data_IF_621139443544
#
_entry.id   IF_621139443544
#
_cell.length_a   1.000
_cell.length_b   1.000
_cell.length_c   1.000
_cell.angle_alpha   90.00
_cell.angle_beta   90.00
_cell.angle_gamma   90.00
#
_symmetry.space_group_name_H-M   'P 1'
#
loop_
_entity.id
_entity.type
_entity.pdbx_description
1 polymer ?
#
# COMPACT_ATOMS: atom_id res chain seq x y z
N UNK A 1 -16.40 -19.52 -4.49
CA UNK A 1 -15.91 -18.45 -4.88
C UNK A 1 -16.30 -17.65 -3.65
N UNK A 2 -16.52 -18.00 -2.39
CA UNK A 2 -16.95 -16.93 -1.35
C UNK A 2 -16.01 -16.73 -0.60
N UNK A 3 -14.79 -17.35 -0.49
CA UNK A 3 -13.82 -17.03 0.55
C UNK A 3 -12.21 -16.48 0.03
N UNK A 4 -12.80 -16.35 -1.38
CA UNK A 4 -11.40 -15.63 -2.30
C UNK A 4 -11.30 -14.13 -2.14
N UNK A 5 -10.19 -13.43 -1.27
CA UNK A 5 -10.43 -12.20 -1.12
C UNK A 5 -9.11 -11.30 -2.53
N UNK A 6 -10.59 -10.87 -3.48
CA UNK A 6 -9.67 -10.20 -4.96
C UNK A 6 -9.54 -8.97 -4.08
N UNK A 7 -10.15 -8.46 -3.41
CA UNK A 7 -9.66 -6.87 -3.18
C UNK A 7 -8.09 -6.42 -2.48
N UNK A 8 -7.92 -5.03 -3.28
CA UNK A 8 -6.66 -5.18 -3.01
C UNK A 8 -5.09 -5.51 -3.09
N UNK A 9 -5.37 -6.95 -3.91
CA UNK A 9 -4.61 -8.02 -4.33
C UNK A 9 -3.29 -7.22 -5.40
N UNK A 10 -3.38 -6.25 -5.90
CA UNK A 10 -2.42 -5.07 -6.80
C UNK A 10 -1.99 -4.69 -6.38
N UNK A 11 -2.15 -3.68 -5.44
CA UNK A 11 -1.90 -2.94 -4.53
C UNK A 11 -0.23 -2.65 -4.09
N UNK A 12 -0.17 -3.80 -3.51
CA UNK A 12 1.00 -4.42 -2.61
C UNK A 12 2.41 -3.96 -4.03
N UNK A 13 1.69 -4.45 -5.22
CA UNK A 13 2.64 -4.61 -6.39
C UNK A 13 2.58 -3.33 -6.99
N UNK A 14 1.68 -2.92 -7.14
CA UNK A 14 1.51 -1.44 -7.38
C UNK A 14 2.62 -0.69 -6.51
N UNK A 15 2.70 -0.44 -5.54
CA UNK A 15 3.28 0.01 -4.59
C UNK A 15 5.03 0.04 -4.20
N UNK A 16 4.93 -1.17 -4.33
CA UNK A 16 6.36 -1.58 -4.69
C UNK A 16 7.27 -1.24 -6.37
N UNK A 17 6.29 -1.32 -7.12
CA UNK A 17 6.94 -0.79 -8.85
C UNK A 17 7.28 0.35 -8.79
N UNK A 18 5.87 1.48 -8.23
CA UNK A 18 6.24 2.91 -7.67
C UNK A 18 7.39 3.50 -6.85
N UNK A 19 7.87 2.56 -5.83
CA UNK A 19 8.90 3.09 -4.85
C UNK A 19 10.09 2.65 -5.92
N UNK A 20 10.19 1.47 -6.67
CA UNK A 20 11.67 0.62 -7.65
C UNK A 20 11.61 2.24 -8.65
N UNK A 21 10.31 2.46 -9.35
CA UNK A 21 10.76 3.53 -10.32
C UNK A 21 10.97 4.99 -9.70
N UNK A 22 10.42 5.50 -8.75
CA UNK A 22 10.63 6.72 -8.13
C UNK A 22 11.58 6.79 -7.34
N UNK A 23 11.78 6.03 -6.17
CA UNK A 23 12.67 5.68 -5.00
C UNK A 23 11.54 6.22 -3.71
N UNK A 24 10.24 6.86 -4.15
CA UNK A 24 9.23 6.95 -3.36
C UNK A 24 7.89 6.24 -3.31
N UNK A 25 7.77 6.28 -1.86
CA UNK A 25 5.70 6.11 -2.11
C UNK A 25 5.04 6.92 -2.83
N UNK A 26 3.92 6.25 -3.72
CA UNK A 26 2.53 7.22 -4.02
C UNK A 26 1.56 7.18 -2.95
N UNK A 27 0.54 6.58 -3.42
CA UNK A 27 -0.30 6.38 -2.61
C UNK A 27 -0.04 5.05 -1.90
N UNK A 28 -0.71 5.73 -0.52
CA UNK A 28 -0.27 4.58 0.78
C UNK A 28 -1.70 3.53 0.84
N UNK A 29 -1.56 2.63 0.54
CA UNK A 29 -3.22 1.57 0.20
C UNK A 29 -3.14 1.27 1.94
N UNK A 30 -5.08 1.68 2.38
CA UNK A 30 -5.26 1.13 3.87
C UNK A 30 -5.96 -0.38 3.56
N UNK A 31 -5.40 -1.28 4.12
CA UNK A 31 -5.68 -2.67 4.47
C UNK A 31 -6.86 -2.46 5.34
N UNK A 32 -8.02 -3.09 4.33
CA UNK A 32 -9.48 -2.76 5.24
C UNK A 32 -9.82 -3.95 5.53
N UNK A 33 -10.27 -4.51 6.86
CA UNK A 33 -10.71 -5.25 7.47
C UNK A 33 -12.72 -5.51 7.44
N UNK A 34 -12.95 -6.45 6.97
CA UNK A 34 -12.40 -7.69 6.52
C UNK A 34 -12.20 -7.82 5.02
N UNK A 35 -11.06 -7.85 5.47
CA UNK A 35 -10.09 -8.21 3.63
C UNK A 35 -10.79 -8.49 2.34
N UNK A 36 -12.02 -9.32 2.80
CA UNK A 36 -13.24 -9.88 1.67
C UNK A 36 -14.34 -9.41 1.56
N UNK A 37 -14.69 -8.08 1.93
CA UNK A 37 -16.26 -7.28 1.67
C UNK A 37 -15.44 -5.36 2.16
N UNK A 38 -13.95 -5.13 1.93
CA UNK A 38 -13.72 -3.72 2.10
C UNK A 38 -13.66 -3.18 1.47
N UNK A 39 -14.00 -1.80 1.36
CA UNK A 39 -13.34 -0.84 0.30
C UNK A 39 -12.30 -0.39 0.33
N UNK A 40 -11.40 -0.09 -0.77
CA UNK A 40 -10.02 0.67 -0.74
C UNK A 40 -9.85 1.88 -0.13
N UNK A 41 -9.07 1.59 0.51
CA UNK A 41 -8.58 3.46 0.87
C UNK A 41 -7.22 3.80 0.71
N UNK A 42 -7.51 5.11 0.47
CA UNK A 42 -5.83 5.64 -0.39
C UNK A 42 -5.49 6.55 0.52
N UNK A 43 -4.50 6.46 1.40
CA UNK A 43 -4.11 7.98 1.78
C UNK A 43 -2.82 8.04 0.85
N UNK A 44 -3.01 9.52 0.52
CA UNK A 44 -2.22 10.27 -0.11
C UNK A 44 -1.76 11.54 0.77
N UNK A 45 -0.31 11.89 0.77
CA UNK A 45 0.41 12.76 1.78
C UNK A 45 1.16 13.47 0.95
N UNK A 46 0.61 14.88 1.29
CA UNK A 46 1.62 16.24 0.96
C UNK A 46 2.94 16.10 0.86
N UNK A 47 3.39 15.58 2.10
CA UNK A 47 5.06 14.91 2.06
C UNK A 47 5.37 13.39 1.78
N UNK A 48 5.78 12.91 0.72
CA UNK A 48 5.83 11.33 1.05
C UNK A 48 6.49 11.02 2.25
N UNK A 49 7.53 11.82 3.45
CA UNK A 49 7.84 11.67 4.00
C UNK A 49 6.93 11.45 5.31
N UNK A 50 6.10 11.80 5.46
CA UNK A 50 5.04 11.31 6.18
C UNK A 50 4.68 10.08 6.43
N UNK A 51 4.94 9.28 5.45
CA UNK A 51 3.85 8.00 5.20
C UNK A 51 4.53 6.81 6.14
N UNK A 52 4.03 6.71 6.64
CA UNK A 52 4.29 5.65 8.21
C UNK A 52 4.96 4.09 7.85
N UNK A 53 5.97 3.95 8.31
CA UNK A 53 6.93 3.18 8.04
C UNK A 53 6.58 1.53 7.91
N UNK A 54 5.49 1.23 8.49
CA UNK A 54 4.35 -0.07 8.65
C UNK A 54 4.48 0.14 7.16
N UNK A 55 3.92 1.01 6.22
CA UNK A 55 3.91 0.85 4.59
C UNK A 55 4.52 0.41 3.66
N UNK A 56 5.74 0.96 4.46
CA UNK A 56 7.01 0.22 3.37
C UNK A 56 7.44 -1.21 3.61
N UNK A 57 7.38 -1.49 5.04
CA UNK A 57 7.74 -2.43 5.62
C UNK A 57 6.89 -3.97 5.05
N UNK A 58 5.52 -3.73 4.94
CA UNK A 58 4.35 -4.75 4.32
C UNK A 58 4.88 -5.23 3.34
N UNK A 59 5.58 -4.56 2.24
CA UNK A 59 6.30 -4.70 1.05
C UNK A 59 7.34 -5.00 0.74
N UNK A 60 8.32 -5.17 2.01
CA UNK A 60 9.09 -5.72 1.84
C UNK A 60 10.66 -4.29 1.41
N UNK A 61 10.30 -3.35 1.61
CA UNK A 61 10.31 -2.13 1.80
C UNK A 61 11.19 -1.30 2.56
N UNK A 62 12.33 -0.47 2.79
CA UNK A 62 12.48 0.21 4.11
C UNK A 62 11.92 1.50 3.94
N UNK A 63 11.68 2.62 4.47
CA UNK A 63 11.78 4.19 4.44
C UNK A 63 12.33 5.02 3.84
N UNK A 64 12.81 5.48 3.05
CA UNK A 64 13.81 6.73 2.73
C UNK A 64 14.06 7.37 3.70
N UNK A 65 15.70 7.89 4.09
CA UNK A 65 15.75 8.79 5.31
C UNK A 65 15.79 9.93 4.46
#
# INVERSE_FOLDING_TARGET
MKDFPIYCCHCPIMEMMTIEATGKMGAAHIVSEPMKFGECHFAIYKDPNDIPEEYYKRIGKTKPK
#
